data_IF_574580806696
#
_entry.id   IF_574580806696
#
_cell.length_a   1.000
_cell.length_b   1.000
_cell.length_c   1.000
_cell.angle_alpha   90.00
_cell.angle_beta   90.00
_cell.angle_gamma   90.00
#
_symmetry.space_group_name_H-M   'P 1'
#
loop_
_entity.id
_entity.type
_entity.pdbx_description
1 polymer ?
#
# COMPACT_ATOMS: atom_id res chain seq x y z
N UNK A 1 -11.21 -1.12 -5.14
CA UNK A 1 -10.67 -1.84 -4.21
C UNK A 1 -9.54 -0.80 -3.51
N UNK A 2 -9.07 -0.86 -2.17
CA UNK A 2 -8.37 -0.12 -1.52
C UNK A 2 -7.03 -0.58 -2.03
N UNK A 3 -5.87 0.70 -1.77
CA UNK A 3 -4.15 0.15 -2.18
C UNK A 3 -3.99 -0.35 -0.86
N UNK A 4 -4.06 -0.10 0.03
CA UNK A 4 -3.72 -1.26 1.09
C UNK A 4 -3.80 -2.40 1.33
N UNK A 5 -5.27 -2.31 0.76
CA UNK A 5 -5.97 -4.16 0.43
C UNK A 5 -5.46 -4.96 -0.61
N UNK A 6 -4.44 -3.83 -1.62
CA UNK A 6 -3.92 -4.74 -2.76
C UNK A 6 -2.76 -5.09 -2.81
N UNK A 7 -1.84 -3.92 -1.76
CA UNK A 7 -0.45 -4.16 -1.39
C UNK A 7 -0.21 -5.56 -0.27
N UNK A 8 -1.10 -5.66 0.56
CA UNK A 8 -1.51 -7.06 1.44
C UNK A 8 -1.90 -8.32 0.73
N UNK A 9 -2.39 -8.19 -0.79
CA UNK A 9 -2.85 -8.84 -1.50
C UNK A 9 -1.62 -9.53 -2.72
N UNK A 10 -1.06 -8.87 -2.81
CA UNK A 10 -0.17 -9.18 -3.93
C UNK A 10 1.14 -9.56 -2.92
N UNK A 11 1.07 -9.56 -1.88
CA UNK A 11 2.28 -9.60 -1.21
C UNK A 11 3.41 -8.63 -1.06
N UNK A 12 2.92 -7.56 -1.40
CA UNK A 12 4.43 -6.25 -1.77
C UNK A 12 4.72 -5.95 0.04
N UNK A 13 3.38 -5.84 0.66
CA UNK A 13 3.83 -5.35 2.28
C UNK A 13 2.66 -6.62 3.13
N UNK A 14 3.95 -7.12 4.05
CA UNK A 14 3.51 -8.23 4.39
C UNK A 14 2.37 -8.18 5.74
N UNK A 15 1.93 -6.78 6.46
CA UNK A 15 1.35 -6.03 7.27
C UNK A 15 0.24 -5.03 6.92
N UNK A 16 -0.59 -5.09 7.03
CA UNK A 16 -1.82 -3.92 6.35
C UNK A 16 -1.84 -2.56 7.12
N UNK A 17 -1.46 -2.55 8.53
CA UNK A 17 -0.53 -1.58 9.12
C UNK A 17 0.50 -0.56 8.11
N UNK A 18 1.27 -1.68 7.81
CA UNK A 18 2.54 -0.89 7.21
C UNK A 18 1.86 -0.27 5.76
N UNK A 19 0.54 -1.53 5.25
CA UNK A 19 0.70 -0.98 4.04
C UNK A 19 -0.29 0.67 4.00
N UNK A 20 -1.00 0.88 5.04
CA UNK A 20 -1.99 1.98 5.46
C UNK A 20 -0.77 3.18 5.33
N UNK A 21 0.18 2.68 6.67
CA UNK A 21 1.29 3.81 6.81
C UNK A 21 1.95 4.01 5.33
N UNK A 22 2.53 3.35 4.39
CA UNK A 22 2.87 3.85 3.58
C UNK A 22 2.15 4.48 2.20
N UNK A 23 0.69 4.31 2.55
CA UNK A 23 -0.05 5.20 1.34
C UNK A 23 -0.31 6.81 2.02
N UNK A 24 -0.43 6.86 3.41
CA UNK A 24 -0.49 7.84 4.33
C UNK A 24 0.78 8.67 4.12
N UNK A 25 2.03 8.34 4.08
CA UNK A 25 3.40 8.21 4.19
C UNK A 25 3.89 9.33 2.30
N UNK A 26 3.14 9.10 1.80
CA UNK A 26 3.13 9.06 0.10
C UNK A 26 4.06 8.47 -0.26
N UNK A 27 4.33 7.16 0.21
CA UNK A 27 5.84 6.19 -0.43
C UNK A 27 5.23 5.11 -1.26
N UNK A 28 4.32 5.26 -1.57
CA UNK A 28 3.54 4.41 -2.70
C UNK A 28 2.96 5.29 -3.65
N UNK A 29 3.93 5.14 -5.09
CA UNK A 29 3.26 6.13 -6.02
C UNK A 29 2.67 4.71 -6.97
N UNK A 30 1.40 5.33 -7.75
CA UNK A 30 0.06 4.39 -8.16
C UNK A 30 0.37 5.20 -9.67
N UNK A 31 1.39 4.27 -10.62
CA UNK A 31 1.20 4.61 -11.91
C UNK A 31 1.88 5.85 -12.07
N UNK A 32 3.30 6.14 -11.18
CA UNK A 32 3.67 7.82 -11.50
C UNK A 32 2.76 8.71 -11.17
N UNK A 33 1.80 8.48 -10.46
CA UNK A 33 1.22 9.63 -9.94
C UNK A 33 0.73 9.18 -8.18
#
# INVERSE_FOLDING_TARGET
>A
MRLDKYLKVSRLIKRRSVAADACSASRVLLNDK
#
